data_IF_539784215300
#
_entry.id   IF_539784215300
#
_cell.length_a   1.000
_cell.length_b   1.000
_cell.length_c   1.000
_cell.angle_alpha   90.00
_cell.angle_beta   90.00
_cell.angle_gamma   90.00
#
_symmetry.space_group_name_H-M   'P 1'
#
loop_
_entity.id
_entity.type
_entity.pdbx_description
1 polymer ?
#
# COMPACT_ATOMS: atom_id res chain seq x y z
N UNK A 1 19.97 12.22 -8.99
CA UNK A 1 19.19 11.32 -9.52
C UNK A 1 19.36 9.94 -9.79
N UNK A 2 19.13 8.85 -9.80
CA UNK A 2 19.22 6.98 -10.04
C UNK A 2 18.35 6.72 -10.45
N UNK A 3 18.44 6.01 -11.17
CA UNK A 3 17.25 5.50 -12.21
C UNK A 3 17.48 3.58 -12.28
N UNK A 4 17.06 3.01 -11.60
CA UNK A 4 16.58 1.06 -11.76
C UNK A 4 15.41 0.83 -12.56
N UNK A 5 15.58 0.18 -13.22
CA UNK A 5 14.36 -0.55 -14.37
C UNK A 5 14.96 -1.80 -14.50
N UNK A 6 13.51 -2.83 -13.99
CA UNK A 6 13.55 -4.60 -14.45
C UNK A 6 12.64 -4.65 -15.36
N UNK A 7 12.57 -5.14 -16.24
CA UNK A 7 11.57 -6.30 -17.01
C UNK A 7 11.96 -8.05 -16.37
N UNK A 8 10.61 -8.26 -16.36
CA UNK A 8 10.55 -9.72 -15.87
C UNK A 8 8.66 -10.09 -16.91
N UNK A 9 8.73 -11.67 -16.62
CA UNK A 9 7.89 -12.38 -17.89
C UNK A 9 7.72 -13.44 -17.20
N UNK A 10 6.16 -12.85 -16.41
CA UNK A 10 5.59 -14.16 -15.85
C UNK A 10 4.73 -15.51 -16.78
N UNK A 11 4.97 -16.59 -16.96
CA UNK A 11 4.20 -17.55 -17.85
C UNK A 11 3.18 -17.55 -17.36
N UNK A 12 2.15 -16.60 -17.08
CA UNK A 12 0.91 -17.02 -16.61
C UNK A 12 0.21 -15.63 -17.21
N UNK A 13 -1.08 -15.63 -17.24
CA UNK A 13 -2.14 -14.60 -17.46
C UNK A 13 -2.15 -13.57 -16.45
N UNK A 14 -3.00 -12.30 -17.18
CA UNK A 14 -3.02 -11.08 -16.50
C UNK A 14 -3.49 -11.22 -15.39
N UNK A 15 -4.67 -11.77 -15.65
CA UNK A 15 -5.96 -11.93 -14.47
C UNK A 15 -4.93 -12.74 -13.35
N UNK A 16 -4.64 -13.89 -13.56
CA UNK A 16 -3.89 -14.64 -12.31
C UNK A 16 -2.88 -13.61 -11.83
N UNK A 17 -1.79 -13.07 -12.73
CA UNK A 17 -0.40 -11.96 -12.14
C UNK A 17 -1.66 -11.22 -11.27
N UNK A 18 -2.15 -10.59 -11.61
CA UNK A 18 -2.59 -9.10 -10.94
C UNK A 18 -3.46 -9.43 -9.91
N UNK A 19 -4.46 -10.67 -9.91
CA UNK A 19 -5.36 -11.51 -8.52
C UNK A 19 -4.08 -12.07 -7.41
N UNK A 20 -3.03 -12.39 -7.79
CA UNK A 20 -1.71 -12.55 -7.01
C UNK A 20 -1.75 -11.25 -6.44
N UNK A 21 -1.17 -9.96 -7.28
CA UNK A 21 -0.55 -9.19 -6.63
C UNK A 21 -1.17 -7.97 -5.61
N UNK A 22 -2.48 -8.67 -5.83
CA UNK A 22 -3.77 -7.80 -4.95
C UNK A 22 -3.33 -8.48 -2.80
N UNK A 23 -2.97 -9.60 -2.91
CA UNK A 23 -2.85 -10.59 -1.75
C UNK A 23 -1.78 -10.98 -1.51
N UNK A 24 -0.23 -10.01 -2.04
CA UNK A 24 1.04 -9.58 -1.75
C UNK A 24 1.16 -9.58 -0.48
N UNK A 25 0.77 -8.92 0.64
CA UNK A 25 1.11 -8.76 1.97
C UNK A 25 -0.03 -9.22 2.53
N UNK A 26 0.35 -9.52 4.03
CA UNK A 26 1.98 -9.65 4.41
C UNK A 26 2.65 -10.82 3.68
N UNK A 27 4.04 -10.51 3.48
CA UNK A 27 4.96 -11.37 2.65
C UNK A 27 6.02 -11.47 4.12
N UNK A 28 6.63 -13.09 4.29
CA UNK A 28 8.40 -13.25 4.88
C UNK A 28 9.31 -12.62 4.24
N UNK A 29 9.31 -12.63 3.12
CA UNK A 29 10.15 -11.99 2.36
C UNK A 29 10.51 -10.23 2.20
N UNK A 30 9.52 -9.72 3.02
CA UNK A 30 9.43 -8.29 2.91
C UNK A 30 9.16 -7.61 4.17
N UNK A 31 9.42 -7.83 5.38
CA UNK A 31 9.56 -8.35 6.53
C UNK A 31 8.84 -6.71 7.27
N UNK A 32 10.01 -5.64 6.30
CA UNK A 32 9.96 -4.08 6.47
C UNK A 32 8.40 -3.55 6.22
N UNK A 33 7.31 -4.31 5.40
CA UNK A 33 5.90 -4.04 5.20
C UNK A 33 5.13 -4.38 6.39
N UNK A 34 4.88 -3.42 7.30
CA UNK A 34 4.03 -4.04 8.68
C UNK A 34 2.38 -3.96 8.15
N UNK A 35 2.21 -3.06 7.80
CA UNK A 35 0.23 -2.76 7.12
C UNK A 35 0.69 -2.21 6.22
N UNK A 36 -0.51 -2.03 5.55
CA UNK A 36 -0.71 -1.87 3.93
C UNK A 36 -2.62 -1.81 4.30
N UNK A 37 -2.86 -0.55 4.15
CA UNK A 37 -4.16 0.04 4.15
C UNK A 37 -4.79 0.68 2.44
N UNK A 38 -6.09 0.47 2.67
CA UNK A 38 -6.28 0.69 1.17
C UNK A 38 -7.21 2.46 2.11
N UNK A 39 -6.73 3.48 1.58
CA UNK A 39 -7.32 4.40 1.67
C UNK A 39 -8.82 5.32 1.12
N UNK A 40 -8.56 4.76 -0.50
CA UNK A 40 -9.36 5.07 -1.40
C UNK A 40 -9.92 4.32 -2.41
N UNK A 41 -10.94 3.61 -2.84
CA UNK A 41 -10.82 3.01 -3.84
C UNK A 41 -12.49 3.56 -5.04
N UNK A 42 -12.31 3.34 -6.47
CA UNK A 42 -13.20 4.25 -6.97
C UNK A 42 -13.08 2.81 -8.05
N UNK A 43 -13.90 2.83 -8.50
CA UNK A 43 -14.90 1.64 -9.64
C UNK A 43 -15.11 2.69 -10.94
N UNK A 44 -14.80 3.05 -11.97
CA UNK A 44 -15.64 3.28 -13.09
C UNK A 44 -15.71 2.08 -13.98
N UNK A 45 -17.03 1.83 -13.85
CA UNK A 45 -17.93 0.54 -14.09
C UNK A 45 -17.66 0.78 -16.01
N UNK A 46 -17.92 2.01 -16.40
CA UNK A 46 -18.25 2.70 -18.05
C UNK A 46 -16.82 2.58 -18.98
N UNK A 47 -15.88 2.56 -17.85
CA UNK A 47 -14.77 2.72 -18.03
C UNK A 47 -14.04 1.32 -18.37
N UNK A 48 -14.47 0.83 -17.15
CA UNK A 48 -13.70 -0.83 -16.59
C UNK A 48 -12.34 -0.36 -16.41
N UNK A 49 -12.03 0.45 -15.10
CA UNK A 49 -10.91 0.78 -14.47
C UNK A 49 -11.55 1.06 -13.04
N UNK A 50 -10.63 0.40 -12.04
CA UNK A 50 -10.26 0.27 -10.98
C UNK A 50 -9.30 1.46 -10.25
N UNK A 51 -9.64 2.43 -9.66
CA UNK A 51 -8.50 2.78 -8.71
C UNK A 51 -8.34 2.74 -7.31
N UNK A 52 -6.83 2.70 -6.59
CA UNK A 52 -7.21 2.46 -5.50
C UNK A 52 -5.60 3.12 -5.32
N UNK A 53 -5.98 4.16 -3.93
CA UNK A 53 -4.54 4.73 -3.09
C UNK A 53 -4.96 3.70 -1.66
N UNK A 54 -3.37 3.17 -1.54
CA UNK A 54 -3.25 2.20 -0.48
C UNK A 54 -1.75 3.50 0.59
N UNK A 55 -2.08 3.02 1.58
CA UNK A 55 -1.14 3.61 2.81
C UNK A 55 -0.29 2.73 3.36
N UNK A 56 1.12 2.47 3.07
CA UNK A 56 2.12 1.24 3.72
C UNK A 56 2.81 2.06 4.55
N UNK A 57 2.32 0.91 6.15
CA UNK A 57 3.10 1.29 7.41
C UNK A 57 4.81 0.38 7.34
N UNK A 58 5.92 1.38 7.00
CA UNK A 58 6.91 0.33 6.94
C UNK A 58 7.93 0.71 7.87
N UNK A 59 8.72 -0.47 8.63
CA UNK A 59 10.08 -0.50 9.30
C UNK A 59 11.45 -0.57 8.89
N UNK A 60 11.67 0.24 8.41
CA UNK A 60 13.29 0.09 7.82
C UNK A 60 14.23 -0.14 8.65
N UNK A 61 14.91 -1.26 8.51
CA UNK A 61 16.66 -1.46 8.91
C UNK A 61 17.57 -0.66 8.37
N UNK A 62 18.05 0.13 9.48
CA UNK A 62 18.70 0.74 9.09
C UNK A 62 20.34 0.42 8.72
N UNK A 63 21.51 0.66 8.08
CA UNK A 63 22.64 0.64 7.94
C UNK A 63 23.25 0.76 9.29
N UNK A 64 24.18 -0.04 9.75
CA UNK A 64 24.55 0.02 11.49
C UNK A 64 25.12 1.12 11.33
N UNK A 65 25.67 2.20 10.50
CA UNK A 65 26.32 3.61 10.78
C UNK A 65 25.08 5.04 11.04
N UNK A 66 24.17 4.08 10.42
CA UNK A 66 22.91 5.31 10.56
C UNK A 66 22.19 5.19 11.64
N UNK A 67 22.47 3.54 12.03
CA UNK A 67 21.87 3.13 13.37
C UNK A 67 22.16 3.71 14.89
N UNK A 68 23.57 3.84 14.69
CA UNK A 68 24.74 4.41 15.56
C UNK A 68 24.20 6.10 15.60
N UNK A 69 23.61 6.87 14.69
CA UNK A 69 22.94 8.17 14.98
C UNK A 69 22.15 8.22 15.07
N UNK A 70 20.59 7.08 14.91
CA UNK A 70 19.58 6.86 15.42
C UNK A 70 19.02 5.80 16.40
N UNK A 71 18.90 5.88 17.49
CA UNK A 71 19.17 5.02 18.24
C UNK A 71 17.73 3.94 18.53
N UNK A 72 16.69 3.99 17.43
CA UNK A 72 15.85 3.25 17.20
C UNK A 72 15.67 3.25 15.49
N UNK A 73 14.95 2.11 15.35
CA UNK A 73 14.05 2.01 13.87
C UNK A 73 13.54 2.61 13.31
N UNK A 74 13.68 3.23 11.83
CA UNK A 74 13.61 4.09 11.38
C UNK A 74 11.91 3.92 10.76
N UNK A 75 11.03 3.95 11.50
CA UNK A 75 9.28 4.05 11.61
C UNK A 75 9.30 5.20 9.87
N UNK A 76 8.51 4.71 8.72
CA UNK A 76 7.72 5.59 7.83
C UNK A 76 6.92 5.14 7.29
N UNK A 77 6.76 6.38 6.25
CA UNK A 77 5.14 5.78 5.71
C UNK A 77 5.45 5.63 3.81
N UNK A 78 4.65 5.19 3.62
CA UNK A 78 4.65 5.09 1.94
C UNK A 78 3.10 5.53 0.98
N UNK A 79 2.90 6.05 0.09
CA UNK A 79 1.74 6.04 -0.71
C UNK A 79 1.59 5.37 -1.74
N UNK A 80 0.72 4.38 -2.07
CA UNK A 80 0.93 4.17 -3.27
C UNK A 80 -0.67 3.82 -4.44
N UNK A 81 -0.59 4.50 -5.69
CA UNK A 81 -1.57 4.95 -6.41
C UNK A 81 -1.85 3.69 -7.51
N UNK A 82 -2.88 3.08 -7.44
CA UNK A 82 -3.10 1.76 -8.74
C UNK A 82 -3.89 2.07 -9.35
N UNK A 83 -4.02 2.34 -10.91
CA UNK A 83 -4.87 2.23 -11.50
C UNK A 83 -5.30 0.99 -12.14
N UNK A 84 -6.11 0.21 -12.53
CA UNK A 84 -6.10 -1.65 -13.17
C UNK A 84 -7.32 -0.88 -14.36
N UNK A 85 -7.09 -1.07 -15.33
CA UNK A 85 -7.66 -0.82 -16.45
C UNK A 85 -7.89 -2.82 -17.50
N UNK A 86 -9.22 -3.38 -16.91
CA UNK A 86 -9.55 -4.58 -16.79
C UNK A 86 -9.70 -5.11 -18.21
N UNK A 87 -9.87 -3.74 -18.77
CA UNK A 87 -10.14 -3.79 -20.88
C UNK A 87 -9.36 -4.22 -21.32
N UNK A 88 -8.13 -3.22 -20.85
CA UNK A 88 -6.72 -2.79 -21.61
C UNK A 88 -6.03 -4.37 -21.30
N UNK A 89 -5.94 -4.50 -20.39
CA UNK A 89 -5.51 -5.84 -19.16
C UNK A 89 -3.88 -4.94 -18.36
N UNK A 90 -4.15 -4.00 -18.20
CA UNK A 90 -2.94 -3.02 -17.78
C UNK A 90 -3.13 -3.08 -15.91
N UNK A 91 -2.38 -3.19 -14.95
CA UNK A 91 -2.17 -2.56 -13.51
C UNK A 91 -1.04 -1.97 -13.84
N UNK A 92 -1.34 -0.32 -13.42
CA UNK A 92 -0.02 0.19 -12.95
C UNK A 92 -0.14 0.45 -11.35
N UNK A 93 1.03 0.49 -10.44
CA UNK A 93 1.16 0.91 -9.10
C UNK A 93 1.78 2.13 -9.18
N UNK A 94 2.43 2.87 -8.66
CA UNK A 94 3.10 4.23 -8.49
C UNK A 94 2.99 4.32 -7.04
N UNK A 95 4.29 3.99 -6.53
CA UNK A 95 4.54 4.01 -5.40
C UNK A 95 5.73 5.60 -4.97
N UNK A 96 5.38 6.12 -3.68
CA UNK A 96 6.14 7.10 -3.25
C UNK A 96 6.15 6.66 -1.85
N UNK A 97 7.68 7.10 -1.00
CA UNK A 97 7.37 7.66 0.19
C UNK A 97 7.01 8.76 0.88
N UNK A 98 6.44 9.03 1.78
CA UNK A 98 5.81 9.81 2.56
C UNK A 98 7.26 10.68 3.37
N UNK A 99 7.22 9.72 4.25
CA UNK A 99 7.92 10.04 5.60
C UNK A 99 9.64 10.33 4.66
N UNK A 100 10.38 10.83 5.25
CA UNK A 100 12.16 11.62 4.72
C UNK A 100 12.04 11.42 3.51
N UNK A 101 10.95 12.39 2.95
CA UNK A 101 10.78 13.23 1.15
C UNK A 101 11.28 14.30 0.58
N UNK A 102 11.48 15.00 2.30
CA UNK A 102 12.34 16.27 1.83
C UNK A 102 13.81 16.41 1.95
N UNK A 103 14.49 14.53 2.55
CA UNK A 103 15.59 14.49 1.62
C UNK A 103 16.00 13.15 1.38
N UNK A 104 15.12 12.04 1.06
CA UNK A 104 15.47 11.64 0.22
C UNK A 104 13.46 11.16 -0.20
N UNK A 105 13.62 11.16 -1.47
CA UNK A 105 12.82 10.65 -2.36
C UNK A 105 12.90 9.63 -3.03
N UNK A 106 11.98 8.26 -3.03
CA UNK A 106 11.94 7.43 -4.00
C UNK A 106 11.12 7.37 -4.19
N UNK A 107 10.60 7.19 -5.63
CA UNK A 107 9.27 7.25 -6.45
C UNK A 107 9.18 5.56 -7.56
N UNK A 108 8.52 4.64 -7.08
CA UNK A 108 8.15 3.26 -7.82
C UNK A 108 7.04 3.31 -9.07
N UNK A 109 7.08 3.18 -9.94
CA UNK A 109 6.48 2.74 -11.16
C UNK A 109 6.47 1.14 -11.60
N UNK A 110 5.37 0.32 -10.78
CA UNK A 110 5.45 -1.41 -11.43
C UNK A 110 3.94 -1.18 -12.63
N UNK A 111 4.28 -1.88 -13.63
CA UNK A 111 3.43 -2.38 -14.53
C UNK A 111 3.28 -3.18 -15.06
N UNK A 112 1.94 -4.46 -14.61
CA UNK A 112 1.73 -5.75 -14.82
C UNK A 112 0.99 -5.00 -15.97
N UNK A 113 0.99 -6.04 -17.36
CA UNK A 113 0.14 -5.48 -18.64
C UNK A 113 0.48 -7.27 -19.71
N UNK A 114 -0.44 -7.91 -20.57
CA UNK A 114 -0.49 -8.88 -21.21
C UNK A 114 1.18 -8.28 -22.07
N UNK A 115 1.70 -9.59 -22.10
CA UNK A 115 3.02 -9.72 -23.00
C UNK A 115 2.13 -9.48 -24.03
N UNK A 116 3.47 -8.67 -25.62
CA UNK A 116 2.81 -8.55 -26.73
C UNK A 116 3.06 -9.93 -26.95
N UNK A 117 3.95 -10.37 -27.35
CA UNK A 117 3.93 -11.24 -27.94
C UNK A 117 3.24 -13.12 -27.73
N UNK A 118 2.68 -13.07 -25.96
CA UNK A 118 2.23 -14.11 -25.71
C UNK A 118 0.77 -13.43 -25.25
N UNK A 119 -0.27 -13.70 -25.43
CA UNK A 119 -0.91 -13.51 -24.72
C UNK A 119 -1.64 -14.36 -23.57
N UNK A 120 -0.78 -15.43 -23.38
CA UNK A 120 -1.02 -16.08 -21.93
C UNK A 120 0.02 -15.86 -21.16
N UNK A 121 1.25 -15.08 -21.01
CA UNK A 121 2.08 -14.52 -20.52
C UNK A 121 1.92 -12.84 -19.96
N UNK A 122 2.08 -12.35 -18.65
CA UNK A 122 2.37 -11.42 -18.31
C UNK A 122 3.70 -10.56 -18.71
N UNK A 123 3.79 -9.49 -18.80
CA UNK A 123 4.78 -8.52 -19.06
C UNK A 123 4.75 -7.68 -17.78
N UNK A 124 5.80 -8.10 -16.63
CA UNK A 124 5.91 -6.86 -15.74
C UNK A 124 7.16 -6.04 -15.96
N UNK A 125 6.75 -4.99 -15.90
CA UNK A 125 7.80 -3.66 -15.74
C UNK A 125 7.87 -2.95 -14.34
N UNK A 126 8.86 -2.95 -13.57
CA UNK A 126 9.50 -2.19 -12.21
C UNK A 126 10.07 -0.72 -12.74
N UNK A 127 10.39 0.39 -12.69
CA UNK A 127 11.15 1.91 -12.89
C UNK A 127 10.97 2.10 -11.50
N UNK A 128 12.11 2.20 -10.80
CA UNK A 128 12.29 3.48 -9.53
C UNK A 128 13.40 4.52 -10.05
N UNK A 129 12.94 5.97 -8.89
CA UNK A 129 13.51 6.40 -8.99
C UNK A 129 14.02 7.38 -7.88
N UNK A 130 15.86 7.73 -7.73
CA UNK A 130 15.57 8.17 -6.34
C UNK A 130 16.39 9.28 -6.72
N UNK A 131 15.98 10.51 -5.80
CA UNK A 131 16.62 11.93 -5.12
C UNK A 131 17.22 11.95 -3.76
N UNK A 132 18.39 11.89 -3.62
CA UNK A 132 18.74 12.41 -2.19
C UNK A 132 19.42 14.43 -2.09
N UNK A 133 18.60 14.97 -1.17
CA UNK A 133 19.26 16.38 -1.36
C UNK A 133 19.89 17.18 0.37
N UNK A 134 20.49 17.92 0.06
CA UNK A 134 20.84 18.50 1.26
C UNK A 134 21.50 17.74 2.65
N UNK A 135 22.24 16.39 1.75
CA UNK A 135 22.90 15.48 2.83
C UNK A 135 23.89 16.00 2.67
N UNK A 136 25.25 16.47 1.26
CA UNK A 136 26.26 17.10 1.12
C UNK A 136 27.55 16.29 0.62
N UNK A 137 28.06 15.54 1.85
CA UNK A 137 28.84 14.51 1.10
C UNK A 137 28.47 12.38 1.11
N UNK A 138 27.25 12.87 1.99
CA UNK A 138 26.74 11.84 2.64
C UNK A 138 26.01 10.96 1.29
N UNK A 139 25.28 12.36 0.32
CA UNK A 139 24.02 12.04 -0.40
C UNK A 139 24.81 10.48 -1.38
N UNK A 140 25.77 10.65 -1.71
CA UNK A 140 26.52 9.51 -2.82
C UNK A 140 26.34 8.33 -1.92
N UNK A 141 26.54 8.39 -0.37
CA UNK A 141 26.68 6.85 -0.27
C UNK A 141 25.39 6.38 0.23
N UNK A 142 24.76 7.54 0.56
CA UNK A 142 23.09 6.99 0.53
C UNK A 142 22.18 6.52 -0.65
N UNK A 143 22.51 6.99 -1.65
CA UNK A 143 22.22 7.01 -2.82
C UNK A 143 22.51 5.40 -3.87
N UNK A 144 23.87 5.19 -3.33
CA UNK A 144 24.67 3.46 -3.27
C UNK A 144 23.82 2.80 -2.71
N UNK A 145 23.71 3.11 -0.91
CA UNK A 145 23.40 1.85 -0.05
C UNK A 145 21.69 1.56 -0.69
N UNK A 146 20.72 3.08 -1.26
CA UNK A 146 19.38 2.74 -1.45
C UNK A 146 19.06 2.09 -2.78
N UNK A 147 19.91 2.14 -3.91
CA UNK A 147 20.35 1.23 -5.23
C UNK A 147 20.64 -0.15 -4.81
N UNK A 148 21.81 -0.44 -4.04
CA UNK A 148 21.66 -1.74 -3.43
C UNK A 148 20.86 -2.53 -2.91
N UNK A 149 20.20 -2.37 -1.93
CA UNK A 149 18.73 -2.28 -1.13
C UNK A 149 17.77 -2.34 -2.07
N UNK A 150 17.28 -1.97 -3.17
CA UNK A 150 16.19 -1.44 -4.12
C UNK A 150 16.68 -2.90 -4.75
N UNK A 151 17.96 -2.86 -5.53
CA UNK A 151 17.99 -3.85 -6.41
C UNK A 151 17.78 -5.34 -5.85
N UNK A 152 18.11 -5.64 -4.75
CA UNK A 152 17.83 -6.48 -3.45
C UNK A 152 16.15 -6.99 -3.26
N UNK A 153 15.75 -6.10 -3.46
CA UNK A 153 13.94 -5.87 -2.26
C UNK A 153 13.63 -6.41 -3.76
N UNK A 154 13.74 -5.97 -5.06
CA UNK A 154 13.17 -5.99 -6.65
C UNK A 154 13.69 -7.88 -6.43
N UNK A 155 14.49 -8.31 -6.45
CA UNK A 155 14.83 -9.41 -6.53
C UNK A 155 13.67 -10.39 -6.11
N UNK A 156 13.14 -9.96 -4.75
CA UNK A 156 12.76 -10.85 -3.89
C UNK A 156 11.34 -10.90 -4.10
N UNK A 157 11.18 -9.89 -4.45
CA UNK A 157 9.14 -9.34 -4.82
C UNK A 157 8.82 -9.90 -5.82
N UNK A 158 9.63 -10.17 -7.03
CA UNK A 158 9.44 -11.10 -8.13
C UNK A 158 9.67 -12.71 -7.66
N UNK A 159 10.33 -13.32 -6.88
CA UNK A 159 10.47 -14.53 -6.41
C UNK A 159 8.79 -14.63 -5.89
N UNK A 160 8.40 -13.68 -4.87
CA UNK A 160 7.02 -13.84 -3.47
C UNK A 160 6.20 -14.27 -4.64
N UNK A 161 6.05 -13.08 -5.65
CA UNK A 161 5.02 -12.57 -6.97
C UNK A 161 4.71 -14.57 -7.88
N UNK A 162 5.73 -14.86 -7.90
CA UNK A 162 6.12 -16.25 -8.55
C UNK A 162 5.82 -17.07 -7.68
N UNK A 163 5.58 -17.26 -6.75
CA UNK A 163 5.26 -18.09 -5.45
C UNK A 163 3.71 -18.06 -5.35
N UNK A 164 3.27 -16.77 -5.11
CA UNK A 164 1.50 -16.19 -4.98
C UNK A 164 1.12 -16.47 -6.34
N UNK A 165 1.49 -16.50 -7.41
CA UNK A 165 0.76 -16.87 -8.60
C UNK A 165 1.08 -18.14 -9.37
N UNK A 166 1.72 -19.03 -8.91
CA UNK A 166 1.60 -20.47 -8.90
C UNK A 166 0.88 -21.00 -7.92
N UNK A 167 0.98 -20.73 -6.25
CA UNK A 167 -0.41 -21.21 -5.43
C UNK A 167 -1.66 -20.62 -6.12
N UNK A 168 -1.95 -19.35 -6.82
CA UNK A 168 -2.94 -19.28 -7.25
C UNK A 168 -3.13 -19.68 -8.36
N UNK A 169 -2.79 -20.17 -9.02
CA UNK A 169 -2.57 -21.01 -10.47
C UNK A 169 -2.96 -22.49 -10.43
N UNK A 170 -2.38 -23.30 -9.20
CA UNK A 170 -2.50 -24.42 -8.80
C UNK A 170 -4.58 -24.29 -8.34
N UNK A 171 -4.87 -23.54 -8.00
CA UNK A 171 -6.30 -23.50 -7.44
C UNK A 171 -6.84 -23.24 -8.54
N UNK A 172 -8.74 -23.53 -8.69
CA UNK A 172 -9.28 -23.55 -9.72
C UNK A 172 -10.31 -22.02 -9.01
N UNK A 173 -9.34 -21.18 -9.10
CA UNK A 173 -10.09 -19.40 -8.67
C UNK A 173 -11.02 -19.33 -10.02
N UNK A 174 -10.27 -19.47 -10.97
CA UNK A 174 -11.43 -18.74 -11.98
C UNK A 174 -12.68 -19.44 -12.28
N UNK A 175 -12.88 -20.96 -12.12
CA UNK A 175 -14.06 -21.37 -11.47
C UNK A 175 -15.06 -21.49 -10.60
N UNK A 176 -14.51 -20.92 -9.35
CA UNK A 176 -14.82 -20.73 -7.95
C UNK A 176 -14.97 -19.57 -8.32
N UNK A 177 -14.60 -18.41 -9.23
CA UNK A 177 -15.32 -17.16 -8.90
C UNK A 177 -16.27 -16.91 -10.28
N UNK A 178 -16.28 -17.87 -11.39
CA UNK A 178 -17.49 -17.69 -12.09
C UNK A 178 -18.75 -18.86 -11.32
N UNK A 179 -18.57 -19.62 -10.81
CA UNK A 179 -19.16 -20.52 -9.23
C UNK A 179 -20.83 -19.52 -8.78
N UNK A 180 -19.47 -18.79 -8.24
CA UNK A 180 -19.97 -17.74 -7.35
C UNK A 180 -20.33 -16.43 -8.19
N UNK A 181 -20.44 -15.95 -8.92
CA UNK A 181 -21.04 -15.29 -9.87
C UNK A 181 -22.39 -15.50 -10.20
N UNK A 182 -21.89 -16.72 -10.37
CA UNK A 182 -23.66 -17.47 -11.59
C UNK A 182 -24.09 -17.67 -10.04
N UNK A 183 -24.06 -18.09 -9.14
CA UNK A 183 -24.87 -18.53 -7.56
C UNK A 183 -25.80 -17.01 -7.26
N UNK A 184 -24.82 -15.78 -7.44
CA UNK A 184 -25.56 -14.45 -6.95
C UNK A 184 -26.41 -13.76 -8.12
N UNK A 185 -25.97 -14.37 -8.81
CA UNK A 185 -27.54 -14.25 -10.60
C UNK A 185 -28.47 -15.20 -10.09
N UNK A 186 -27.99 -16.38 -10.26
CA UNK A 186 -29.34 -17.18 -9.69
C UNK A 186 -30.22 -17.08 -9.08
N UNK A 187 -29.74 -15.96 -7.85
CA UNK A 187 -30.39 -15.82 -6.70
C UNK A 187 -31.30 -14.50 -6.69
N UNK A 188 -30.86 -13.56 -7.86
CA UNK A 188 -31.54 -12.47 -8.21
C UNK A 188 -32.46 -12.60 -9.51
N UNK A 189 -32.33 -13.57 -9.73
CA UNK A 189 -33.57 -14.10 -10.90
C UNK A 189 -34.31 -15.06 -10.26
N UNK A 190 -34.23 -15.88 -9.49
CA UNK A 190 -35.11 -16.42 -8.67
C UNK A 190 -35.87 -15.77 -7.92
N UNK A 191 -35.61 -14.64 -6.89
CA UNK A 191 -36.16 -13.74 -6.42
C UNK A 191 -37.06 -13.21 -7.08
N UNK A 192 -36.82 -12.68 -8.67
CA UNK A 192 -37.39 -12.12 -9.12
C UNK A 192 -38.53 -12.57 -9.76
N UNK A 193 -38.36 -13.91 -10.37
CA UNK A 193 -39.08 -15.20 -11.57
C UNK A 193 -40.27 -15.20 -10.16
N UNK A 194 -39.99 -15.18 -9.16
CA UNK A 194 -41.02 -16.00 -7.78
C UNK A 194 -41.92 -14.84 -7.45
N UNK A 195 -41.65 -13.51 -7.71
CA UNK A 195 -42.47 -12.01 -7.29
C UNK A 195 -41.85 -11.51 -6.36
N UNK A 196 -40.99 -12.05 -5.31
CA UNK A 196 -40.57 -11.48 -4.27
C UNK A 196 -39.91 -10.20 -3.91
N UNK A 197 -39.64 -9.82 -5.84
CA UNK A 197 -38.93 -8.37 -6.09
C UNK A 197 -39.41 -8.24 -7.28
N UNK A 198 -39.59 -6.61 -8.16
CA UNK A 198 -39.62 -6.42 -8.92
C UNK A 198 -38.09 -6.38 -9.48
N UNK A 199 -37.98 -6.46 -10.93
CA UNK A 199 -37.12 -6.13 -11.72
C UNK A 199 -36.37 -4.87 -11.43
N UNK A 200 -37.08 -3.27 -10.92
CA UNK A 200 -36.67 -2.62 -10.47
C UNK A 200 -35.87 -2.88 -9.19
N UNK A 201 -36.23 -3.00 -8.29
CA UNK A 201 -35.85 -3.77 -6.52
C UNK A 201 -34.97 -4.91 -7.05
N UNK A 202 -35.10 -6.00 -7.77
CA UNK A 202 -33.36 -6.49 -8.37
C UNK A 202 -32.43 -6.00 -8.72
N UNK A 203 -32.72 -4.93 -9.20
CA UNK A 203 -31.74 -4.00 -9.59
C UNK A 203 -31.25 -3.22 -8.65
N UNK A 204 -32.26 -2.82 -7.84
CA UNK A 204 -31.83 -1.72 -6.45
C UNK A 204 -31.07 -2.84 -5.54
N UNK A 205 -31.73 -4.09 -5.20
CA UNK A 205 -30.59 -4.92 -4.39
C UNK A 205 -29.00 -5.17 -5.34
N UNK A 206 -29.47 -5.29 -5.89
CA UNK A 206 -27.84 -5.73 -6.73
C UNK A 206 -27.06 -4.60 -6.20
N UNK A 207 -27.69 -3.63 -7.13
CA UNK A 207 -26.95 -1.89 -6.03
C UNK A 207 -26.42 -1.82 -4.92
N UNK A 208 -27.48 -1.76 -3.90
CA UNK A 208 -27.42 -2.33 -2.51
C UNK A 208 -26.85 -3.34 -2.26
N UNK A 209 -26.85 -4.11 -2.81
CA UNK A 209 -25.82 -5.54 -2.26
C UNK A 209 -24.41 -4.89 -2.16
N UNK A 210 -23.75 -4.13 -3.89
CA UNK A 210 -22.31 -3.70 -4.17
C UNK A 210 -22.49 -2.22 -3.15
N UNK A 211 -23.26 -1.47 -2.57
CA UNK A 211 -23.34 -0.48 -1.98
C UNK A 211 -22.91 -0.76 -0.55
N UNK A 212 -23.70 -2.28 0.57
CA UNK A 212 -23.58 -2.78 1.76
C UNK A 212 -22.33 -3.52 1.67
N UNK A 213 -21.76 -4.13 0.46
CA UNK A 213 -20.56 -4.46 0.02
C UNK A 213 -19.70 -3.24 0.67
N UNK A 214 -19.26 -2.26 0.22
CA UNK A 214 -18.73 -0.99 -0.26
C UNK A 214 -19.00 -0.35 1.40
N UNK A 215 -19.86 -0.50 2.08
CA UNK A 215 -20.24 -0.22 3.18
C UNK A 215 -20.18 -0.89 4.58
N UNK A 216 -19.78 -1.65 4.09
CA UNK A 216 -19.45 -3.06 5.62
C UNK A 216 -17.75 -2.78 5.18
N UNK A 217 -17.21 -2.65 3.98
CA UNK A 217 -15.55 -2.25 3.74
C UNK A 217 -15.58 -0.77 4.73
N UNK A 218 -16.58 0.22 4.66
CA UNK A 218 -15.89 1.28 5.38
C UNK A 218 -16.34 1.60 6.85
N UNK A 219 -17.14 0.54 7.24
CA UNK A 219 -17.50 0.11 8.69
C UNK A 219 -16.33 -0.42 9.51
N UNK A 220 -15.81 -0.91 8.72
CA UNK A 220 -14.55 -1.87 9.34
C UNK A 220 -13.67 -0.65 9.05
N UNK A 221 -13.40 -0.38 8.19
CA UNK A 221 -12.26 1.21 8.24
C UNK A 221 -12.78 2.27 9.13
N UNK A 222 -14.25 2.67 9.33
CA UNK A 222 -14.43 3.96 10.09
C UNK A 222 -14.68 3.31 11.82
N UNK A 223 -14.60 1.79 12.38
CA UNK A 223 -14.05 1.40 13.76
C UNK A 223 -13.24 1.49 13.76
N UNK A 224 -12.28 1.16 12.65
CA UNK A 224 -10.24 1.07 12.57
C UNK A 224 -10.12 2.78 12.59
N UNK A 225 -10.54 3.85 11.80
CA UNK A 225 -10.02 4.93 11.90
C UNK A 225 -10.67 5.83 13.08
N UNK A 226 -11.84 5.17 13.71
CA UNK A 226 -12.09 5.49 15.12
C UNK A 226 -11.17 5.11 16.27
N UNK A 227 -10.88 3.68 16.00
CA UNK A 227 -9.70 3.42 16.78
C UNK A 227 -8.31 3.78 17.06
N UNK A 228 -7.81 4.16 15.91
CA UNK A 228 -6.57 5.26 15.28
C UNK A 228 -6.76 6.31 15.85
N UNK A 229 -7.65 7.51 15.53
CA UNK A 229 -7.82 8.72 16.26
C UNK A 229 -7.88 8.46 17.73
N UNK A 230 -8.68 7.50 18.40
CA UNK A 230 -8.83 7.30 19.95
C UNK A 230 -7.41 7.29 20.52
N UNK A 231 -6.34 6.29 19.80
CA UNK A 231 -4.82 5.69 20.07
C UNK A 231 -4.56 7.54 19.78
N UNK A 232 -4.74 8.23 19.26
CA UNK A 232 -4.01 9.69 18.65
C UNK A 232 -4.44 10.73 19.83
N UNK A 233 -5.24 10.57 19.73
CA UNK A 233 -6.00 11.44 21.56
C UNK A 233 -5.50 11.00 22.48
N UNK A 234 -5.41 9.77 22.51
CA UNK A 234 -4.49 9.42 23.90
C UNK A 234 -3.02 9.72 23.80
N UNK A 235 -2.13 10.06 22.89
CA UNK A 235 -0.71 10.06 22.78
C UNK A 235 -0.75 11.97 23.60
N UNK A 236 -1.47 12.76 22.37
CA UNK A 236 -1.59 14.25 22.64
C UNK A 236 -1.89 14.37 24.42
N UNK A 237 -3.13 14.08 24.92
CA UNK A 237 -3.54 13.89 26.24
C UNK A 237 -1.96 13.95 27.15
N UNK A 238 -1.12 13.26 27.03
CA UNK A 238 0.34 12.86 27.89
C UNK A 238 1.09 13.79 27.69
N UNK A 239 0.99 15.04 26.82
CA UNK A 239 2.44 16.05 26.96
C UNK A 239 1.70 17.23 27.54
N UNK A 240 0.07 17.58 27.30
CA UNK A 240 -0.13 18.80 27.75
C UNK A 240 0.20 19.42 29.33
N UNK A 241 1.03 18.39 30.22
CA UNK A 241 0.75 18.35 31.73
C UNK A 241 1.97 18.13 32.21
N UNK A 242 2.79 19.49 32.32
CA UNK A 242 4.49 19.43 32.23
C UNK A 242 5.04 20.70 32.17
N UNK A 243 4.66 22.07 32.32
CA UNK A 243 5.33 22.77 32.41
C UNK A 243 5.67 23.72 34.24
N UNK A 244 7.27 23.18 34.42
CA UNK A 244 7.63 23.63 35.49
C UNK A 244 7.78 25.17 35.00
N UNK A 245 7.97 25.80 35.89
CA UNK A 245 7.93 27.42 36.39
C UNK A 245 9.11 27.03 37.12
N UNK A 246 10.27 27.10 37.21
CA UNK A 246 12.25 27.32 37.45
C UNK A 246 11.96 28.73 37.54
N UNK A 247 11.62 29.61 38.17
CA UNK A 247 12.18 31.01 38.99
C UNK A 247 13.57 30.52 39.42
N UNK A 248 14.72 31.32 38.43
CA UNK A 248 15.88 32.13 39.41
C UNK A 248 16.08 33.25 38.95
N UNK A 249 16.30 34.05 40.03
CA UNK A 249 16.70 35.11 39.55
C UNK A 249 18.14 35.49 40.50
N UNK A 250 19.13 35.89 40.08
CA UNK A 250 20.74 36.51 40.41
C UNK A 250 20.57 37.53 41.09
N UNK A 251 21.84 37.37 41.77
CA UNK A 251 22.00 37.74 43.07
C UNK A 251 22.37 39.74 43.05
N UNK A 252 22.30 40.11 44.55
CA UNK A 252 22.45 41.50 44.33
C UNK A 252 23.46 42.01 45.76
N UNK A 253 24.31 42.35 45.89
CA UNK A 253 25.06 42.53 47.09
C UNK A 253 24.14 43.40 48.33
N UNK A 254 24.33 43.62 49.39
CA UNK A 254 25.12 44.01 50.55
C UNK A 254 25.35 44.12 51.95
N UNK A 255 26.38 44.08 52.33
CA UNK A 255 26.99 43.79 54.01
C UNK A 255 25.88 44.48 54.63
N UNK A 256 25.86 44.57 56.26
CA UNK A 256 26.82 44.51 56.91
C UNK A 256 27.26 44.13 58.90
N UNK A 257 27.96 44.39 59.19
CA UNK A 257 28.30 44.27 60.71
C UNK A 257 28.21 42.69 61.59
N UNK A 258 28.66 42.12 62.42
CA UNK A 258 29.61 42.86 63.68
C UNK A 258 30.44 41.76 64.26
#
# INVERSE_FOLDING_TARGET
MRFFERTHTFPYDWETCTSAWWTKYPNPEQPHVKEVDTLCREVDQNAGRLRVRRLFYLEYDLPSWVRMMYKRNMEGYAVEDVECDVRNRVLVAKGSNYTFSSFFRMQETITYQRHPDNPEWTLYRQRMNFTVSGLGVLCGRLEQAARDSSAQKAHNGVTVMNNLIERLHLTNWKADFDCWRQEVSKMTDDALEKGRITAAEAAERLRRFQSEAKGRIQRVESSFINRVARAAVHCDAGEAGGTSTDTVPSGSGDTPAV
#
